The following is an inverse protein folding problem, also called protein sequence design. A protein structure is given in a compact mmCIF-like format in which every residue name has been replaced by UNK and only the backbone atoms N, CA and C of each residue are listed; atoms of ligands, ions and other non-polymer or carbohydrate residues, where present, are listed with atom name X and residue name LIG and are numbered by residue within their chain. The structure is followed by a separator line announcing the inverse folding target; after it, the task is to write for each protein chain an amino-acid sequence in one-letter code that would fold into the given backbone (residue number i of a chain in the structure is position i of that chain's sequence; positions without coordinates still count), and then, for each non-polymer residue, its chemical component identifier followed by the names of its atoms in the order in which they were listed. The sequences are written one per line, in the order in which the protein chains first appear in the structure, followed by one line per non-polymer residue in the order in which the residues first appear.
data_IF_040908281129
#
_entry.id   IF_040908281129
#
_cell.length_a   1.000
_cell.length_b   1.000
_cell.length_c   1.000
_cell.angle_alpha   90.00
_cell.angle_beta   90.00
_cell.angle_gamma   90.00
#
_symmetry.space_group_name_H-M   'P 1'
#
loop_
_entity.id
_entity.type
_entity.pdbx_description
1 polymer ?
#
# COMPACT_ATOMS: atom_id res chain seq x y z
N UNK A 1 25.42 -22.23 -3.70
CA UNK A 1 24.74 -20.88 -3.56
C UNK A 1 24.04 -20.14 -4.23
N UNK A 2 22.78 -20.77 -4.58
CA UNK A 2 21.87 -19.90 -5.19
C UNK A 2 20.73 -19.41 -4.36
N UNK A 3 20.17 -18.16 -3.88
CA UNK A 3 19.39 -17.87 -3.35
C UNK A 3 19.11 -16.45 -4.07
N UNK A 4 18.28 -17.40 -4.91
CA UNK A 4 17.05 -16.52 -6.08
C UNK A 4 16.01 -16.18 -5.26
N UNK A 5 16.04 -15.13 -5.08
CA UNK A 5 14.32 -14.39 -4.29
C UNK A 5 13.26 -14.10 -4.88
N UNK A 6 12.87 -15.06 -5.07
CA UNK A 6 11.50 -15.38 -5.98
C UNK A 6 10.55 -14.73 -5.17
N UNK A 7 10.63 -13.76 -4.59
CA UNK A 7 9.05 -12.46 -4.23
C UNK A 7 8.61 -12.82 -6.04
N UNK A 8 7.29 -13.46 -5.70
CA UNK A 8 6.56 -13.06 -6.63
C UNK A 8 5.45 -12.47 -6.52
N UNK A 9 4.36 -12.20 -7.61
CA UNK A 9 3.52 -11.12 -7.33
C UNK A 9 2.17 -11.25 -6.43
N UNK A 10 2.59 -13.38 -5.86
CA UNK A 10 1.42 -13.60 -5.05
C UNK A 10 1.72 -13.37 -3.95
N UNK A 11 2.81 -13.72 -3.76
CA UNK A 11 3.41 -13.20 -2.12
C UNK A 11 3.54 -11.49 -2.25
N UNK A 12 3.50 -10.84 -2.81
CA UNK A 12 3.50 -9.43 -2.48
C UNK A 12 1.91 -9.16 -2.15
N UNK A 13 0.95 -10.26 -3.11
CA UNK A 13 -0.62 -9.76 -3.22
C UNK A 13 -1.23 -10.08 -1.60
N UNK A 14 -0.48 -11.35 -1.11
CA UNK A 14 -0.57 -12.26 0.29
C UNK A 14 -0.45 -11.24 1.34
N UNK A 15 1.12 -10.53 0.90
CA UNK A 15 1.48 -9.25 2.05
C UNK A 15 0.29 -8.28 2.26
N UNK A 16 0.08 -7.56 1.23
CA UNK A 16 -0.68 -6.60 1.06
C UNK A 16 -2.03 -7.07 2.31
N UNK A 17 -2.76 -8.05 1.79
CA UNK A 17 -3.95 -8.54 2.78
C UNK A 17 -3.69 -8.97 3.75
N UNK A 18 -2.68 -9.43 4.35
CA UNK A 18 -2.42 -9.69 5.53
C UNK A 18 -2.00 -8.47 6.27
N UNK A 19 -1.54 -7.10 5.71
CA UNK A 19 -1.58 -6.08 6.79
C UNK A 19 -2.30 -4.87 6.46
N UNK A 20 -2.82 -5.19 5.65
CA UNK A 20 -4.60 -4.84 5.36
C UNK A 20 -5.70 -5.18 6.88
N UNK A 21 -5.75 -6.43 6.93
CA UNK A 21 -6.40 -7.21 7.80
C UNK A 21 -5.63 -6.82 9.06
N UNK A 22 -4.30 -7.11 9.28
CA UNK A 22 -4.02 -6.29 10.82
C UNK A 22 -4.33 -4.79 11.09
N UNK A 23 -4.95 -4.17 10.10
CA UNK A 23 -4.78 -2.96 10.68
C UNK A 23 -6.67 -2.95 11.25
N UNK A 24 -7.07 -3.72 11.36
CA UNK A 24 -8.34 -3.72 11.70
C UNK A 24 -8.23 -4.40 12.69
N UNK A 25 -8.72 -4.06 14.15
CA UNK A 25 -8.63 -4.24 15.64
C UNK A 25 -9.70 -5.35 15.89
N UNK A 26 -9.03 -6.30 16.61
CA UNK A 26 -10.03 -7.31 16.77
C UNK A 26 -10.68 -7.15 18.25
N UNK A 27 -11.98 -6.78 18.24
CA UNK A 27 -12.79 -6.55 19.54
C UNK A 27 -12.63 -5.01 20.16
N UNK A 28 -13.65 -4.83 21.18
CA UNK A 28 -13.64 -3.47 22.00
C UNK A 28 -11.82 -2.29 22.37
N UNK A 29 -11.38 -2.97 22.05
CA UNK A 29 -9.42 -2.33 22.61
C UNK A 29 -9.02 -2.14 21.67
N UNK A 30 -9.01 -1.08 20.79
CA UNK A 30 -7.57 -1.17 19.70
C UNK A 30 -6.19 -1.32 19.99
N UNK A 31 -5.89 -2.59 19.61
CA UNK A 31 -4.14 -2.49 21.11
C UNK A 31 -2.95 -1.73 19.84
N UNK A 32 -3.46 -0.88 18.79
CA UNK A 32 -2.92 -0.18 18.55
C UNK A 32 -3.04 1.31 18.24
N UNK A 33 -2.13 2.50 18.30
CA UNK A 33 -2.28 3.71 17.89
C UNK A 33 -2.74 4.14 17.06
N UNK A 34 -3.05 5.01 16.15
CA UNK A 34 -3.63 5.81 14.99
C UNK A 34 -1.92 5.52 13.76
N UNK A 35 -0.98 5.34 14.56
CA UNK A 35 0.57 6.16 13.99
C UNK A 35 0.78 4.25 13.36
N UNK A 36 0.56 3.24 14.38
CA UNK A 36 0.84 1.75 13.67
C UNK A 36 -0.21 1.63 12.76
N UNK A 37 -1.37 1.79 12.90
CA UNK A 37 -2.20 1.42 11.89
C UNK A 37 -2.26 1.99 10.37
N UNK A 38 -1.60 3.46 10.86
CA UNK A 38 -0.85 3.86 9.65
C UNK A 38 0.08 3.20 8.86
N UNK A 39 1.09 2.71 9.76
CA UNK A 39 2.01 2.10 9.33
C UNK A 39 1.83 0.90 8.60
N UNK A 40 0.21 0.34 8.94
CA UNK A 40 0.25 -1.04 8.35
C UNK A 40 -0.96 -0.46 6.91
N UNK A 41 -1.39 0.49 7.23
CA UNK A 41 -2.15 0.57 6.00
C UNK A 41 -0.99 1.17 5.23
N UNK A 42 0.31 1.79 5.02
CA UNK A 42 0.94 1.81 4.21
C UNK A 42 1.86 0.70 3.82
N UNK A 43 1.82 -0.07 4.48
CA UNK A 43 2.73 -1.44 4.33
C UNK A 43 1.75 -1.81 3.03
N UNK A 44 0.13 -2.38 3.44
CA UNK A 44 -0.65 -2.62 2.39
C UNK A 44 -0.56 -1.91 0.80
N UNK A 45 -0.71 -0.65 0.98
CA UNK A 45 -1.00 -0.43 -0.19
C UNK A 45 0.86 -0.32 -1.08
N UNK A 46 1.94 -0.42 -0.75
CA UNK A 46 2.96 -0.42 -1.19
C UNK A 46 3.11 -2.01 -1.40
N UNK A 47 2.51 -3.29 -0.26
CA UNK A 47 2.50 -4.29 -1.37
C UNK A 47 1.33 -4.65 -2.39
N UNK A 48 0.56 -3.83 -2.02
CA UNK A 48 -0.28 -4.33 -3.54
C UNK A 48 -0.04 -3.55 -4.87
N UNK A 49 0.67 -2.38 -4.47
CA UNK A 49 0.96 -2.06 -5.66
C UNK A 49 2.45 -2.67 -5.99
N UNK A 50 3.40 -3.45 -5.36
CA UNK A 50 4.53 -3.95 -5.90
C UNK A 50 3.75 -5.11 -6.46
N UNK A 51 2.90 -5.65 -5.52
CA UNK A 51 2.07 -6.91 -6.69
C UNK A 51 1.31 -7.00 -8.22
N UNK A 52 1.17 -5.78 -8.62
CA UNK A 52 0.90 -5.46 -9.55
C UNK A 52 1.83 -5.44 -10.53
N UNK A 53 2.84 -4.54 -9.96
CA UNK A 53 4.01 -3.99 -11.06
C UNK A 53 4.77 -5.34 -11.51
N UNK A 54 5.20 -6.25 -10.09
CA UNK A 54 6.41 -7.29 -10.21
C UNK A 54 5.07 -8.31 -10.99
N UNK A 55 3.92 -8.54 -10.78
CA UNK A 55 3.09 -9.29 -12.26
C UNK A 55 3.49 -8.92 -13.85
N UNK A 56 3.27 -7.11 -14.13
CA UNK A 56 3.79 -7.29 -15.07
C UNK A 56 5.46 -6.79 -15.43
N UNK A 57 6.50 -7.76 -14.13
CA UNK A 57 8.05 -7.51 -14.27
C UNK A 57 8.33 -5.93 -14.48
N UNK A 58 7.75 -5.19 -14.48
CA UNK A 58 8.40 -3.74 -13.53
C UNK A 58 8.45 -3.53 -11.99
N UNK A 59 8.99 -3.21 -11.68
CA UNK A 59 9.65 -2.39 -10.13
C UNK A 59 9.70 -0.82 -10.30
N UNK A 60 8.52 -0.33 -8.99
CA UNK A 60 8.79 1.04 -8.95
C UNK A 60 10.51 1.28 -8.43
N UNK A 61 10.51 2.40 -9.08
CA UNK A 61 11.84 3.10 -8.59
C UNK A 61 12.24 3.94 -6.80
N UNK A 62 10.83 4.33 -6.30
CA UNK A 62 11.50 4.28 -4.66
C UNK A 62 10.11 3.62 -4.32
N UNK A 63 9.92 3.73 -2.74
CA UNK A 63 8.54 3.25 -2.15
C UNK A 63 7.76 4.43 -1.74
N UNK A 64 7.76 5.73 -2.04
CA UNK A 64 7.14 6.87 -1.51
C UNK A 64 5.05 6.22 -2.50
N UNK A 65 4.27 6.76 -1.50
CA UNK A 65 3.18 6.16 -2.49
C UNK A 65 3.32 7.51 -3.51
N UNK A 66 3.87 8.27 -4.02
CA UNK A 66 3.58 9.25 -5.68
C UNK A 66 5.05 8.11 -5.89
N UNK A 67 6.14 8.34 -6.35
CA UNK A 67 6.81 6.60 -6.89
C UNK A 67 5.74 5.70 -7.06
N UNK A 68 5.36 5.10 -5.88
CA UNK A 68 4.47 3.52 -6.25
C UNK A 68 3.57 4.42 -7.30
N UNK A 69 2.36 5.40 -7.54
CA UNK A 69 1.45 5.17 -7.71
C UNK A 69 2.42 6.16 -9.53
N UNK A 70 3.45 6.44 -9.52
CA UNK A 70 4.25 6.89 -11.07
C UNK A 70 4.25 5.45 -11.87
N UNK A 71 5.20 4.45 -10.76
CA UNK A 71 4.93 2.92 -11.46
C UNK A 71 3.79 2.65 -11.89
N UNK A 72 2.61 2.16 -10.77
CA UNK A 72 1.45 2.28 -10.91
C UNK A 72 0.68 2.53 -12.84
N UNK A 73 1.30 3.78 -12.67
CA UNK A 73 0.36 4.44 -14.33
C UNK A 73 1.35 3.81 -15.60
N UNK A 74 2.42 3.18 -15.23
CA UNK A 74 3.16 2.68 -16.44
C UNK A 74 2.28 1.39 -16.92
N UNK A 75 1.61 0.82 -15.99
CA UNK A 75 0.92 -0.61 -16.06
C UNK A 75 -0.20 -0.55 -16.62
N UNK A 76 -1.24 0.33 -15.88
CA UNK A 76 -2.51 0.76 -15.58
C UNK A 76 -3.17 1.70 -15.29
N UNK A 77 -4.44 2.39 -15.80
CA UNK A 77 -4.71 3.20 -14.97
C UNK A 77 -5.25 3.62 -14.18
N UNK A 78 -5.04 3.90 -12.87
CA UNK A 78 -5.76 4.31 -11.52
C UNK A 78 -7.06 5.23 -11.51
N UNK A 79 -8.09 5.16 -10.69
CA UNK A 79 -9.49 6.40 -11.16
C UNK A 79 -8.23 7.76 -10.11
N UNK A 80 -8.07 8.72 -11.11
CA UNK A 80 -7.41 9.87 -10.78
C UNK A 80 -7.88 10.81 -9.56
N UNK A 81 -9.03 10.26 -8.44
CA UNK A 81 -9.94 11.00 -7.66
C UNK A 81 -9.27 10.33 -6.33
N UNK A 82 -9.09 8.41 -6.36
CA UNK A 82 -8.91 7.63 -5.41
C UNK A 82 -7.47 7.93 -5.47
N UNK A 83 -6.84 8.27 -7.14
CA UNK A 83 -5.03 8.58 -6.62
C UNK A 83 -5.01 9.47 -5.53
N UNK A 84 -5.72 10.74 -5.81
CA UNK A 84 -5.13 11.62 -4.96
C UNK A 84 -5.95 11.34 -3.64
N UNK A 85 -7.14 10.98 -3.66
CA UNK A 85 -7.76 10.53 -2.13
C UNK A 85 -6.10 9.72 -1.20
N UNK A 86 -5.59 9.05 -1.84
CA UNK A 86 -4.14 8.29 -1.22
C UNK A 86 -3.27 8.90 -1.14
N UNK A 87 -2.80 9.50 -2.19
CA UNK A 87 -1.50 10.88 -2.12
C UNK A 87 -1.78 11.94 -0.64
N UNK A 88 -2.85 12.03 -0.68
CA UNK A 88 -2.75 13.37 0.47
C UNK A 88 -1.96 13.04 1.50
N UNK A 89 -1.98 11.73 2.00
CA UNK A 89 -1.67 10.56 3.56
C UNK A 89 -0.17 10.39 3.26
N UNK A 90 0.56 10.80 2.35
CA UNK A 90 1.71 10.52 2.16
C UNK A 90 3.18 11.12 3.14
N UNK A 91 2.28 12.56 3.30
CA UNK A 91 3.26 13.52 4.46
C UNK A 91 2.63 13.34 5.93
N UNK A 92 1.96 11.89 6.27
CA UNK A 92 1.96 11.60 7.54
C UNK A 92 3.16 11.33 8.22
N UNK A 93 3.75 10.53 7.73
CA UNK A 93 4.49 9.83 7.88
C UNK A 93 5.89 9.27 6.77
N UNK A 94 6.63 10.62 6.69
CA UNK A 94 7.76 10.37 5.43
C UNK A 94 8.89 9.57 6.54
N UNK A 95 8.49 8.17 6.32
CA UNK A 95 9.72 7.70 6.71
C UNK A 95 10.45 6.61 5.70
N UNK A 96 9.39 6.89 4.35
CA UNK A 96 10.43 6.24 3.08
C UNK A 96 10.98 7.34 2.40
N UNK A 97 11.32 8.73 2.84
CA UNK A 97 12.19 9.91 2.83
C UNK A 97 13.44 9.37 3.51
N UNK A 98 14.57 9.47 2.13
CA UNK A 98 15.78 10.04 2.70
C UNK A 98 16.24 11.24 3.09
N UNK A 99 14.98 12.19 2.19
CA UNK A 99 15.54 13.61 2.98
C UNK A 99 14.89 14.43 4.21
N UNK A 100 13.38 14.23 4.08
CA UNK A 100 12.47 14.50 4.83
C UNK A 100 11.85 13.62 5.69
N UNK A 101 12.43 13.50 7.11
CA UNK A 101 11.82 13.11 8.48
C UNK A 101 11.01 13.98 8.98
N UNK A 102 9.58 13.12 8.78
CA UNK A 102 8.51 14.23 9.58
C UNK A 102 7.29 13.03 10.33
N UNK A 103 7.22 13.27 11.08
CA UNK A 103 5.98 12.56 11.62
C UNK A 103 4.35 13.38 12.35
N UNK A 104 3.58 12.86 11.51
CA UNK A 104 2.51 13.65 12.77
C UNK A 104 1.74 12.61 12.72
N UNK A 105 0.87 11.99 14.19
CA UNK A 105 -0.18 11.47 14.42
C UNK A 105 -1.65 11.65 13.99
N UNK A 106 -1.57 10.14 12.51
CA UNK A 106 -2.64 10.71 12.36
C UNK A 106 -3.88 10.57 13.14
N UNK A 107 -5.40 11.01 12.57
CA UNK A 107 -6.29 11.17 12.96
C UNK A 107 -7.20 10.08 12.67
N UNK A 108 -8.24 9.60 13.88
CA UNK A 108 -8.86 8.41 13.36
C UNK A 108 -9.99 8.14 12.20
N UNK A 109 -10.42 10.00 11.65
CA UNK A 109 -11.08 9.85 10.14
C UNK A 109 -10.19 9.68 9.34
N UNK A 110 -8.93 10.38 9.07
CA UNK A 110 -7.99 9.92 8.47
C UNK A 110 -7.25 8.57 8.01
N UNK A 111 -7.78 7.95 9.36
CA UNK A 111 -7.08 6.14 9.49
C UNK A 111 -8.85 5.03 8.64
N UNK A 112 -9.60 6.00 8.72
CA UNK A 112 -11.03 5.29 8.09
C UNK A 112 -10.58 5.53 6.64
N UNK A 113 -10.81 6.64 6.08
CA UNK A 113 -11.01 7.48 5.08
C UNK A 113 -9.53 6.53 3.94
N UNK A 114 -8.44 6.71 4.43
CA UNK A 114 -6.78 5.91 4.05
C UNK A 114 -7.77 4.57 3.79
N UNK A 115 -7.58 3.08 5.25
CA UNK A 115 -8.16 1.95 4.87
C UNK A 115 -9.34 2.27 3.84
N UNK A 116 -10.40 2.87 3.31
CA UNK A 116 -11.53 2.79 2.81
C UNK A 116 -11.01 2.88 1.10
N UNK A 117 -9.66 3.60 1.15
CA UNK A 117 -9.31 3.99 -0.44
C UNK A 117 -8.60 2.41 -0.38
N UNK A 118 -7.56 2.19 0.57
CA UNK A 118 -6.96 0.90 0.37
C UNK A 118 -7.80 -0.50 0.12
N UNK A 119 -8.85 -0.71 0.45
CA UNK A 119 -9.75 -1.33 0.47
C UNK A 119 -10.32 -1.49 -0.88
N UNK A 120 -10.72 -0.35 -1.55
CA UNK A 120 -10.74 -0.39 -3.25
C UNK A 120 -9.36 -0.82 -3.71
N UNK A 121 -8.26 -0.19 -3.56
CA UNK A 121 -6.71 -0.48 -4.17
C UNK A 121 -6.66 -2.22 -3.52
N UNK A 122 -6.74 -3.13 -2.83
CA UNK A 122 -6.85 -4.33 -2.65
C UNK A 122 -7.87 -5.15 -3.95
N UNK A 123 -8.88 -4.45 -4.08
CA UNK A 123 -10.19 -5.12 -4.66
C UNK A 123 -8.98 -5.00 -6.56
N UNK A 124 -8.87 -3.97 -6.71
CA UNK A 124 -7.89 -3.38 -8.11
C UNK A 124 -6.91 -4.55 -7.84
N UNK A 125 -6.19 -4.58 -7.28
CA UNK A 125 -4.90 -5.83 -6.94
C UNK A 125 -5.48 -6.78 -7.32
N UNK A 126 -6.45 -7.25 -7.01
CA UNK A 126 -7.36 -8.60 -6.75
C UNK A 126 -7.39 -8.89 -7.97
N UNK A 127 -7.87 -8.35 -8.83
CA UNK A 127 -8.62 -7.83 -10.45
C UNK A 127 -7.60 -8.45 -11.41
N UNK A 128 -6.61 -7.24 -11.36
CA UNK A 128 -5.52 -6.76 -11.84
C UNK A 128 -4.67 -8.72 -12.32
N UNK A 129 -4.02 -9.29 -10.69
CA UNK A 129 -3.56 -10.21 -10.99
C UNK A 129 -4.38 -11.15 -11.24
N UNK A 130 -5.47 -11.47 -10.71
CA UNK A 130 -6.02 -12.74 -11.57
C UNK A 130 -6.47 -13.19 -13.48
N UNK A 131 -5.99 -11.66 -13.81
CA UNK A 131 -6.21 -11.61 -14.96
C UNK A 131 -5.64 -12.62 -15.98
N UNK A 132 -4.40 -12.83 -15.49
CA UNK A 132 -3.35 -13.81 -16.51
C UNK A 132 -2.91 -15.11 -15.65
N UNK A 133 -3.91 -15.75 -15.29
CA UNK A 133 -3.36 -17.04 -15.04
C UNK A 133 -4.09 -17.78 -16.19
#
# INVERSE_FOLDING_TARGET
MNNTRALTWQAWLAHGDQYLKASKPKGYKNRFGTEIVYNLLSMSLESYIMAIMDFHHQLPENHTYTDLFRGLDTVMSVDPDLKARILQYENIQSICSIEKYHRTSPSLEEIDDLKGALIEISEIAHLACKVAA
#
